data_IF_567354029927
#
_entry.id   IF_567354029927
#
_cell.length_a   1.000
_cell.length_b   1.000
_cell.length_c   1.000
_cell.angle_alpha   90.00
_cell.angle_beta   90.00
_cell.angle_gamma   90.00
#
_symmetry.space_group_name_H-M   'P 1'
#
loop_
_entity.id
_entity.type
_entity.pdbx_description
1 polymer ?
#
# COMPACT_ATOMS: atom_id res chain seq x y z
N UNK A 1 22.97 3.36 37.88
CA UNK A 1 22.70 3.28 36.78
C UNK A 1 21.51 3.43 36.30
N UNK A 2 21.02 3.91 35.91
CA UNK A 2 19.37 4.17 35.51
C UNK A 2 19.53 3.37 34.72
N UNK A 3 18.08 2.63 34.57
CA UNK A 3 17.51 1.50 33.60
C UNK A 3 17.30 2.52 32.07
N UNK A 4 18.04 2.14 31.35
CA UNK A 4 17.60 3.23 29.99
C UNK A 4 16.23 2.28 29.92
N UNK A 5 15.23 3.09 30.07
CA UNK A 5 13.96 2.85 29.59
C UNK A 5 13.97 2.84 28.27
N UNK A 6 13.68 1.83 27.38
CA UNK A 6 13.31 1.33 26.19
C UNK A 6 12.41 2.36 25.41
N UNK A 7 13.31 3.38 25.44
CA UNK A 7 12.34 4.54 24.34
C UNK A 7 12.06 4.42 22.73
N UNK A 8 10.96 4.04 22.63
CA UNK A 8 10.18 3.30 21.54
C UNK A 8 11.11 4.81 20.31
N UNK A 9 11.60 3.91 19.02
CA UNK A 9 12.24 4.96 18.29
C UNK A 9 11.48 4.62 16.65
N UNK A 10 10.78 4.05 16.61
CA UNK A 10 9.99 3.56 15.54
C UNK A 10 8.53 3.05 15.06
N UNK A 11 7.68 3.48 14.45
CA UNK A 11 6.59 3.40 14.20
C UNK A 11 6.63 2.36 12.93
N UNK A 12 6.01 1.23 12.81
CA UNK A 12 5.51 0.92 11.53
C UNK A 12 4.34 0.95 11.26
N UNK A 13 3.47 1.39 10.13
CA UNK A 13 1.91 1.28 10.34
C UNK A 13 1.49 0.85 8.61
N UNK A 14 0.58 0.02 8.55
CA UNK A 14 -0.27 0.13 7.79
C UNK A 14 -1.04 0.73 7.30
N UNK A 15 -1.39 1.52 6.13
CA UNK A 15 -2.58 1.92 5.80
C UNK A 15 -3.75 1.59 5.83
N UNK A 16 -4.49 0.65 4.81
CA UNK A 16 -6.09 0.20 4.91
C UNK A 16 -6.30 -0.31 5.75
N UNK A 17 -7.18 0.18 7.06
CA UNK A 17 -8.08 -0.81 8.19
C UNK A 17 -7.45 -0.09 9.11
N UNK A 18 -6.46 0.71 9.00
CA UNK A 18 -5.55 1.14 10.34
C UNK A 18 -5.31 2.45 10.15
N UNK A 19 -4.78 3.31 9.56
CA UNK A 19 -5.03 4.85 9.19
C UNK A 19 -5.98 5.41 8.02
N UNK A 20 -6.45 4.49 7.32
CA UNK A 20 -7.51 5.12 6.35
C UNK A 20 -8.30 3.88 6.41
N UNK A 21 -9.93 4.20 6.56
CA UNK A 21 -11.09 3.47 6.38
C UNK A 21 -12.23 3.39 5.29
N UNK A 22 -12.97 3.10 4.96
CA UNK A 22 -13.58 2.27 3.52
C UNK A 22 -15.01 2.73 4.47
N UNK A 23 -16.18 3.44 3.70
CA UNK A 23 -17.44 3.45 3.77
C UNK A 23 -18.22 2.72 4.36
N UNK A 24 -17.57 0.92 4.17
CA UNK A 24 -18.41 -0.04 4.63
C UNK A 24 -18.01 -0.32 5.83
N UNK A 25 -16.45 -0.02 6.62
CA UNK A 25 -16.46 -0.13 7.95
C UNK A 25 -16.78 0.69 8.56
N UNK A 26 -17.68 2.22 8.37
CA UNK A 26 -18.15 2.56 9.03
C UNK A 26 -19.89 2.22 9.35
N UNK A 27 -20.28 0.95 8.24
CA UNK A 27 -21.68 1.79 8.31
C UNK A 27 -22.77 1.49 9.47
N UNK A 28 -21.81 0.72 10.29
CA UNK A 28 -22.41 -0.12 11.90
C UNK A 28 -22.41 1.23 12.86
N UNK A 29 -21.36 1.72 12.86
CA UNK A 29 -21.23 2.90 14.25
C UNK A 29 -21.09 4.41 14.17
N UNK A 30 -21.08 4.72 12.49
CA UNK A 30 -20.77 6.11 12.14
C UNK A 30 -21.77 6.49 11.24
N UNK A 31 -21.93 8.06 10.63
CA UNK A 31 -22.34 8.31 9.28
C UNK A 31 -21.46 9.07 8.23
N UNK A 32 -21.56 9.10 7.39
CA UNK A 32 -19.97 9.39 6.52
C UNK A 32 -21.27 10.68 5.98
N UNK A 33 -20.84 12.11 5.95
CA UNK A 33 -21.49 13.28 5.47
C UNK A 33 -21.14 13.21 3.91
N UNK A 34 -21.75 14.32 3.48
CA UNK A 34 -21.26 14.95 2.06
C UNK A 34 -19.88 15.25 1.76
N UNK A 35 -19.11 14.91 1.15
CA UNK A 35 -17.68 15.31 0.19
C UNK A 35 -17.80 16.93 -0.23
N UNK A 36 -16.81 17.84 0.57
CA UNK A 36 -17.20 18.94 0.02
C UNK A 36 -15.70 19.50 0.05
N UNK A 37 -15.43 20.10 -1.10
CA UNK A 37 -13.50 20.29 -1.35
C UNK A 37 -12.27 19.20 -0.76
N UNK A 38 -12.58 17.69 -1.43
CA UNK A 38 -11.58 16.95 -0.89
C UNK A 38 -11.97 16.38 0.76
N UNK A 39 -12.90 16.99 1.48
CA UNK A 39 -12.96 16.81 2.28
C UNK A 39 -14.85 16.19 3.44
N UNK A 40 -14.76 15.43 4.07
CA UNK A 40 -16.21 14.86 4.41
C UNK A 40 -16.00 14.95 6.31
N UNK A 41 -16.86 15.03 6.96
CA UNK A 41 -17.45 14.69 8.29
C UNK A 41 -17.95 13.47 8.29
N UNK A 42 -17.23 12.75 9.55
CA UNK A 42 -17.85 11.52 9.54
C UNK A 42 -17.97 11.54 11.21
N UNK A 43 -19.59 11.34 11.43
CA UNK A 43 -19.92 11.45 13.08
C UNK A 43 -20.41 10.02 13.72
N UNK A 44 -19.79 9.94 14.62
CA UNK A 44 -20.30 8.26 15.56
C UNK A 44 -21.21 8.46 16.08
N UNK A 45 -21.80 7.11 16.13
CA UNK A 45 -23.38 7.46 16.71
C UNK A 45 -23.63 6.84 17.83
N UNK A 46 -22.92 6.43 18.61
CA UNK A 46 -22.79 6.04 19.81
C UNK A 46 -22.35 7.29 21.09
N UNK A 47 -21.23 8.24 20.53
CA UNK A 47 -20.58 9.25 20.87
C UNK A 47 -21.30 10.93 20.39
N UNK A 48 -21.32 11.19 19.15
CA UNK A 48 -21.93 11.90 18.76
C UNK A 48 -21.02 12.99 18.10
N UNK A 49 -19.25 12.43 18.30
CA UNK A 49 -18.07 12.90 18.23
C UNK A 49 -18.36 13.10 16.19
N UNK A 50 -17.88 13.79 16.11
CA UNK A 50 -17.53 14.35 14.52
C UNK A 50 -15.79 14.56 14.10
N UNK A 51 -15.47 13.77 13.07
CA UNK A 51 -14.54 14.12 12.68
C UNK A 51 -14.45 14.78 11.32
N UNK A 52 -13.63 15.50 10.92
CA UNK A 52 -13.03 15.87 10.19
C UNK A 52 -11.87 14.83 9.35
N UNK A 53 -12.41 14.40 7.80
CA UNK A 53 -11.63 13.68 7.48
C UNK A 53 -11.25 14.03 5.66
N UNK A 54 -9.51 13.51 5.46
CA UNK A 54 -9.36 13.92 3.91
C UNK A 54 -9.98 12.58 3.27
N UNK A 55 -10.39 12.95 2.17
CA UNK A 55 -10.87 11.93 1.00
C UNK A 55 -9.68 11.44 0.07
N UNK A 56 -9.31 9.59 0.24
CA UNK A 56 -8.70 8.96 -0.84
C UNK A 56 -9.02 8.46 -1.68
N UNK A 57 -8.99 9.20 -2.88
CA UNK A 57 -9.17 8.49 -3.94
C UNK A 57 -8.87 7.18 -4.23
N UNK A 58 -9.64 6.50 -5.00
CA UNK A 58 -9.23 5.05 -5.58
C UNK A 58 -10.05 4.66 -6.92
N UNK A 59 -9.17 4.13 -7.92
CA UNK A 59 -9.52 4.03 -9.15
C UNK A 59 -10.84 2.68 -9.12
N UNK A 60 -10.80 2.06 -8.25
CA UNK A 60 -11.49 0.96 -7.97
C UNK A 60 -11.83 0.41 -6.93
N UNK A 61 -11.58 1.04 -5.60
CA UNK A 61 -12.53 0.54 -4.12
C UNK A 61 -13.06 1.62 -3.83
N UNK A 62 -13.37 2.13 -4.81
CA UNK A 62 -13.93 3.76 -3.92
C UNK A 62 -13.56 4.45 -2.97
N UNK A 63 -14.06 5.57 -2.55
CA UNK A 63 -13.63 6.31 -1.67
C UNK A 63 -13.12 5.59 -0.46
N UNK A 64 -11.74 5.93 0.30
CA UNK A 64 -11.16 5.76 1.66
C UNK A 64 -11.17 7.38 2.17
N UNK A 65 -11.04 7.10 3.61
CA UNK A 65 -10.84 8.38 4.31
C UNK A 65 -9.75 8.17 5.24
N UNK A 66 -8.96 9.22 5.81
CA UNK A 66 -8.38 9.57 6.94
C UNK A 66 -8.52 10.96 7.90
N UNK A 67 -8.59 10.51 9.04
CA UNK A 67 -9.33 11.55 9.66
C UNK A 67 -7.84 12.40 9.88
N UNK A 68 -8.30 14.39 10.23
CA UNK A 68 -7.29 15.01 10.17
C UNK A 68 -6.72 14.92 11.46
N UNK A 69 -7.32 14.52 12.68
CA UNK A 69 -6.80 14.05 14.18
C UNK A 69 -5.87 12.88 13.68
N UNK A 70 -6.09 11.85 12.76
CA UNK A 70 -4.67 10.71 12.60
C UNK A 70 -3.64 11.46 12.29
N UNK A 71 -3.87 12.19 11.07
CA UNK A 71 -2.44 13.21 10.90
C UNK A 71 -1.99 13.71 11.82
N UNK A 72 -2.46 14.67 12.62
CA UNK A 72 -2.03 15.17 14.15
C UNK A 72 -1.50 14.62 15.08
N UNK A 73 -1.75 13.60 14.96
CA UNK A 73 -1.50 12.51 15.68
C UNK A 73 0.15 12.06 15.47
N UNK A 74 0.38 11.51 14.09
CA UNK A 74 1.73 11.14 13.82
C UNK A 74 2.50 12.31 13.82
N UNK A 75 2.17 13.70 13.26
CA UNK A 75 2.99 14.70 13.36
C UNK A 75 3.87 15.23 14.68
N UNK A 76 2.31 14.65 15.48
CA UNK A 76 2.83 14.76 17.26
C UNK A 76 4.00 13.29 17.79
N UNK A 77 3.96 11.85 17.09
CA UNK A 77 4.96 11.30 17.14
C UNK A 77 6.13 11.41 16.81
N UNK A 78 5.92 12.32 16.02
CA UNK A 78 7.35 12.34 15.00
C UNK A 78 8.50 13.71 15.87
N UNK A 79 7.63 14.38 16.01
CA UNK A 79 8.16 15.52 16.92
C UNK A 79 8.63 15.16 18.63
N UNK A 80 8.41 13.97 18.66
CA UNK A 80 9.00 13.40 19.97
C UNK A 80 9.92 12.34 19.70
N UNK A 81 10.81 12.69 18.10
CA UNK A 81 11.48 12.15 17.47
C UNK A 81 11.66 10.39 17.42
N UNK A 82 10.24 10.12 17.37
CA UNK A 82 10.16 8.75 16.58
C UNK A 82 9.96 8.88 15.24
N UNK A 83 10.64 7.66 14.80
CA UNK A 83 10.29 7.56 13.24
C UNK A 83 9.05 7.11 12.68
N UNK A 84 8.31 7.12 12.31
CA UNK A 84 7.22 7.08 11.12
C UNK A 84 7.18 6.61 10.06
N UNK A 85 6.69 5.27 9.37
CA UNK A 85 6.91 4.43 8.71
C UNK A 85 5.46 4.07 7.51
N UNK A 86 5.11 4.24 7.24
CA UNK A 86 3.79 4.04 5.86
C UNK A 86 4.32 2.68 5.34
N UNK A 87 3.71 1.59 5.76
CA UNK A 87 3.81 0.19 4.77
C UNK A 87 2.03 -0.08 4.18
N UNK A 88 2.59 -0.88 2.93
CA UNK A 88 1.26 -1.19 2.09
C UNK A 88 1.09 -1.85 1.12
N UNK A 89 0.36 -2.56 0.59
CA UNK A 89 0.18 -3.51 -0.22
C UNK A 89 -0.31 -3.02 -1.32
N UNK A 90 -0.66 -1.71 -1.47
CA UNK A 90 -0.88 -0.87 -2.62
C UNK A 90 -0.18 -0.96 -4.09
N UNK A 91 -0.76 -0.86 -5.02
CA UNK A 91 0.13 -0.69 -6.31
C UNK A 91 0.69 0.41 -6.08
N UNK A 92 1.97 0.92 -6.93
CA UNK A 92 2.48 2.65 -7.55
C UNK A 92 1.04 3.48 -7.28
N UNK A 93 0.37 3.14 -8.62
CA UNK A 93 -0.40 4.12 -8.85
C UNK A 93 -1.42 4.67 -7.87
N UNK A 94 -2.44 4.02 -7.03
CA UNK A 94 -3.10 3.74 -6.06
C UNK A 94 -2.17 4.20 -4.93
N UNK A 95 -0.99 4.29 -4.38
CA UNK A 95 0.01 4.47 -3.49
C UNK A 95 0.20 5.88 -4.05
N UNK A 96 0.54 6.53 -5.30
CA UNK A 96 0.99 8.04 -5.69
C UNK A 96 -0.38 8.73 -5.81
N UNK A 97 -1.48 8.35 -6.05
CA UNK A 97 -3.26 8.93 -5.95
C UNK A 97 -3.37 9.31 -4.51
N UNK A 98 -3.15 8.37 -3.58
CA UNK A 98 -3.24 9.02 -2.14
C UNK A 98 -2.15 9.61 -1.26
N UNK A 99 -1.30 9.37 -1.57
CA UNK A 99 0.42 10.17 -1.35
C UNK A 99 -0.05 11.67 -0.50
N UNK A 100 -0.51 12.30 -1.74
CA UNK A 100 -0.80 13.85 -0.98
C UNK A 100 -1.59 13.88 -0.06
N UNK A 101 -2.30 13.24 0.05
CA UNK A 101 -3.19 13.13 1.61
C UNK A 101 -2.87 12.58 2.46
N UNK A 102 -1.99 11.93 2.63
CA UNK A 102 -1.25 11.13 3.34
C UNK A 102 -0.90 12.05 4.73
N UNK A 103 -0.31 11.42 6.07
CA UNK A 103 0.69 11.85 6.84
C UNK A 103 1.90 12.47 6.36
N UNK A 104 2.68 13.00 6.88
CA UNK A 104 4.09 13.15 6.28
C UNK A 104 5.04 12.05 6.91
N UNK A 105 5.60 11.38 6.73
CA UNK A 105 6.65 10.32 7.04
C UNK A 105 7.85 9.80 6.68
N UNK A 106 8.32 9.28 7.82
CA UNK A 106 10.16 9.44 7.55
C UNK A 106 10.90 8.00 6.69
N UNK A 107 9.72 7.00 6.15
CA UNK A 107 9.74 6.16 5.46
C UNK A 107 8.25 6.08 4.30
N UNK A 108 8.30 5.75 3.23
CA UNK A 108 6.95 4.86 2.57
C UNK A 108 7.56 3.92 2.45
N UNK A 109 6.70 2.67 2.00
CA UNK A 109 7.14 1.14 2.03
C UNK A 109 5.89 0.66 0.86
N UNK A 110 5.69 0.43 -0.20
CA UNK A 110 5.02 0.50 -0.89
C UNK A 110 4.82 -1.47 -1.77
N UNK A 111 3.96 -1.68 -2.89
CA UNK A 111 4.03 -2.68 -3.31
C UNK A 111 4.58 -4.15 -2.59
N UNK A 112 3.84 -3.99 -1.08
CA UNK A 112 4.11 -5.32 -0.24
C UNK A 112 5.87 -5.57 0.37
N UNK A 113 6.08 -3.88 0.02
CA UNK A 113 7.62 -3.89 0.68
C UNK A 113 9.08 -3.79 -0.64
N UNK A 114 8.76 -4.06 -1.53
CA UNK A 114 9.20 -4.04 -2.75
C UNK A 114 9.76 -2.68 -3.17
N UNK A 115 9.27 -1.52 -3.15
CA UNK A 115 9.39 -0.36 -2.94
C UNK A 115 9.44 1.07 -2.19
N UNK A 116 10.21 1.57 -1.63
CA UNK A 116 10.33 2.28 -1.00
C UNK A 116 10.39 3.32 -1.49
N UNK A 117 10.17 4.72 -0.67
CA UNK A 117 10.17 6.05 -0.89
C UNK A 117 11.29 6.77 0.18
N UNK A 118 12.30 7.72 0.79
CA UNK A 118 13.13 8.22 1.74
C UNK A 118 13.02 9.50 1.37
N UNK A 119 12.83 10.50 1.83
CA UNK A 119 13.16 11.91 2.15
C UNK A 119 11.98 12.56 0.67
N UNK A 120 11.06 11.79 0.57
CA UNK A 120 10.11 12.10 -0.30
C UNK A 120 10.45 11.46 -2.13
N UNK A 121 11.98 10.85 -2.18
CA UNK A 121 12.08 10.27 -3.59
C UNK A 121 12.54 8.66 -3.43
N UNK A 122 12.07 7.97 -4.87
CA UNK A 122 12.45 7.04 -4.73
C UNK A 122 14.08 6.34 -4.17
N UNK A 123 13.94 5.34 -3.68
CA UNK A 123 14.82 4.60 -2.83
C UNK A 123 15.50 3.60 -4.25
N UNK A 124 16.18 3.96 -4.83
CA UNK A 124 16.92 3.06 -5.74
C UNK A 124 17.67 1.81 -5.48
N UNK A 125 18.53 2.16 -4.23
CA UNK A 125 18.84 0.85 -3.78
C UNK A 125 18.22 0.02 -3.33
N UNK A 126 17.26 0.51 -2.10
CA UNK A 126 15.93 -0.39 -1.82
C UNK A 126 15.68 -1.22 -2.96
N UNK A 127 15.37 -0.82 -4.22
CA UNK A 127 14.40 -1.53 -4.98
C UNK A 127 15.48 -2.48 -5.81
N UNK A 128 16.78 -2.12 -6.00
CA UNK A 128 18.21 -3.05 -6.40
C UNK A 128 18.37 -4.44 -5.64
N UNK A 129 17.96 -4.13 -4.08
CA UNK A 129 17.64 -5.41 -3.75
C UNK A 129 16.95 -6.73 -4.27
N UNK A 130 15.72 -6.36 -4.99
CA UNK A 130 15.17 -7.22 -5.97
C UNK A 130 15.50 -7.52 -7.57
N UNK A 131 16.27 -7.25 -7.96
CA UNK A 131 16.82 -7.15 -9.29
C UNK A 131 16.94 -8.82 -9.90
N UNK A 132 17.45 -9.69 -8.45
CA UNK A 132 17.39 -11.11 -8.91
C UNK A 132 16.53 -11.45 -9.15
N UNK A 133 15.06 -10.80 -8.75
CA UNK A 133 13.80 -11.42 -8.80
C UNK A 133 12.70 -10.52 -10.30
N UNK A 134 13.18 -9.45 -10.23
CA UNK A 134 12.41 -8.36 -10.79
C UNK A 134 13.16 -8.20 -12.52
N UNK A 135 14.12 -8.81 -12.52
CA UNK A 135 15.28 -8.37 -13.73
C UNK A 135 15.58 -6.75 -13.88
N UNK A 136 15.75 -6.10 -14.46
CA UNK A 136 16.39 -4.16 -14.36
C UNK A 136 15.34 -3.72 -14.26
N UNK A 137 16.27 -2.70 -12.85
CA UNK A 137 14.90 -2.17 -12.09
C UNK A 137 15.81 -0.48 -12.54
N UNK A 138 16.53 -0.62 -13.53
CA UNK A 138 16.74 1.00 -13.65
C UNK A 138 15.34 1.82 -14.50
N UNK A 139 14.26 1.16 -15.13
CA UNK A 139 12.96 2.15 -15.05
C UNK A 139 11.94 2.45 -13.80
N UNK A 140 12.57 2.06 -12.32
CA UNK A 140 11.68 2.15 -11.43
C UNK A 140 11.93 3.34 -10.46
N UNK A 141 12.49 4.54 -11.32
CA UNK A 141 13.12 5.81 -10.82
C UNK A 141 11.66 6.62 -10.26
N UNK A 142 10.61 6.46 -10.46
CA UNK A 142 9.47 7.47 -10.27
C UNK A 142 8.29 6.91 -9.21
N UNK A 143 7.87 7.16 -8.55
CA UNK A 143 6.52 6.06 -7.57
C UNK A 143 5.57 5.17 -8.55
N UNK A 144 5.39 6.39 -9.97
CA UNK A 144 4.32 5.90 -11.23
C UNK A 144 5.69 5.57 -12.03
N UNK A 145 5.87 4.08 -12.43
CA UNK A 145 6.98 4.20 -13.24
C UNK A 145 6.03 3.96 -14.93
N UNK A 146 6.87 3.91 -16.23
CA UNK A 146 6.63 3.54 -17.28
C UNK A 146 6.69 2.31 -17.54
N UNK A 147 6.36 1.33 -17.44
CA UNK A 147 6.59 -0.43 -17.46
C UNK A 147 6.00 -0.83 -19.22
N UNK A 148 6.77 -2.26 -18.94
CA UNK A 148 6.52 -2.69 -20.13
C UNK A 148 5.23 -3.39 -19.85
N UNK A 149 4.66 -4.35 -20.58
CA UNK A 149 4.01 -5.24 -20.72
C UNK A 149 4.55 -6.29 -19.66
N UNK A 150 3.73 -6.43 -18.85
CA UNK A 150 4.20 -7.88 -17.82
C UNK A 150 4.32 -8.93 -18.87
N UNK A 151 4.03 -9.35 -19.64
CA UNK A 151 4.31 -10.46 -20.13
C UNK A 151 6.01 -10.42 -21.15
N UNK A 152 6.30 -9.31 -21.35
CA UNK A 152 7.58 -8.23 -21.62
C UNK A 152 8.62 -8.61 -21.03
N UNK A 153 8.01 -8.25 -19.21
CA UNK A 153 9.52 -7.72 -18.72
C UNK A 153 10.38 -9.74 -18.20
N UNK A 154 11.37 -8.65 -18.01
CA UNK A 154 12.82 -10.05 -17.64
C UNK A 154 12.69 -10.49 -16.22
N UNK A 155 12.81 -11.57 -15.66
CA UNK A 155 13.14 -11.91 -14.20
C UNK A 155 12.33 -13.25 -13.96
N UNK A 156 12.76 -13.98 -12.60
CA UNK A 156 11.77 -14.72 -12.41
C UNK A 156 10.13 -14.23 -12.03
N UNK A 157 9.95 -13.24 -11.65
CA UNK A 157 8.86 -13.15 -11.20
C UNK A 157 7.79 -12.91 -12.52
N UNK A 158 8.41 -12.48 -13.44
CA UNK A 158 7.52 -12.22 -15.13
C UNK A 158 7.77 -13.98 -15.56
N UNK A 159 8.85 -14.59 -15.00
CA UNK A 159 8.67 -15.73 -15.37
C UNK A 159 7.34 -16.58 -15.09
N UNK A 160 7.34 -16.67 -13.77
CA UNK A 160 6.26 -16.56 -13.01
C UNK A 160 5.01 -16.67 -13.49
N UNK A 161 4.59 -15.35 -13.88
CA UNK A 161 3.52 -14.61 -14.28
C UNK A 161 2.98 -15.25 -15.44
N UNK A 162 4.04 -15.37 -16.60
CA UNK A 162 3.83 -15.71 -17.63
C UNK A 162 3.50 -16.98 -17.82
N UNK A 163 4.40 -18.24 -16.96
CA UNK A 163 3.62 -19.50 -16.49
C UNK A 163 2.22 -19.49 -16.13
N UNK A 164 1.61 -18.90 -15.27
CA UNK A 164 0.60 -19.00 -14.57
C UNK A 164 -0.65 -18.46 -15.50
N UNK A 165 -0.32 -17.21 -16.26
CA UNK A 165 -0.98 -16.45 -17.59
C UNK A 165 -1.50 -17.85 -18.64
N UNK A 166 -0.44 -18.81 -18.79
CA UNK A 166 -0.47 -19.73 -20.14
C UNK A 166 -1.74 -21.18 -19.02
N UNK A 167 -1.04 -20.83 -17.87
CA UNK A 167 -2.56 -22.51 -17.10
C UNK A 167 -3.35 -21.21 -16.60
N UNK A 168 -3.74 -20.30 -16.71
CA UNK A 168 -5.22 -19.58 -17.34
C UNK A 168 -5.72 -19.25 -15.57
N UNK A 169 -4.74 -18.72 -14.93
CA UNK A 169 -4.86 -17.97 -13.72
C UNK A 169 -5.01 -16.17 -14.15
N UNK A 170 -6.32 -15.49 -13.87
CA UNK A 170 -6.46 -14.52 -13.89
C UNK A 170 -5.12 -13.57 -12.87
N UNK A 171 -4.54 -12.73 -13.91
CA UNK A 171 -3.57 -11.79 -13.23
C UNK A 171 -3.80 -10.65 -12.78
N UNK A 172 -3.39 -9.73 -12.22
CA UNK A 172 -3.21 -7.94 -12.23
C UNK A 172 -1.67 -7.54 -12.28
N UNK A 173 -0.93 -7.34 -13.00
CA UNK A 173 0.38 -6.54 -12.87
C UNK A 173 0.07 -5.57 -13.34
N UNK A 174 -0.96 -4.46 -13.12
CA UNK A 174 -0.74 -3.17 -13.49
C UNK A 174 -0.07 -1.95 -12.87
N UNK A 175 0.84 -1.49 -12.90
CA UNK A 175 1.83 -0.80 -12.30
C UNK A 175 2.44 -1.06 -10.93
N UNK A 176 2.93 -2.42 -11.03
CA UNK A 176 3.32 -3.15 -10.20
C UNK A 176 4.92 -3.53 -10.74
N UNK A 177 5.94 -2.95 -10.13
CA UNK A 177 7.45 -3.28 -10.25
C UNK A 177 7.51 -4.58 -9.34
N UNK A 178 7.12 -4.77 -8.59
CA UNK A 178 7.85 -6.13 -7.51
C UNK A 178 7.46 -7.06 -7.10
N UNK A 179 5.61 -7.05 -7.85
CA UNK A 179 4.69 -8.13 -7.36
C UNK A 179 4.08 -8.36 -8.52
N UNK A 180 2.57 -8.81 -8.54
CA UNK A 180 1.54 -9.15 -8.98
C UNK A 180 0.63 -9.68 -8.17
N UNK A 181 -0.75 -9.33 -8.76
CA UNK A 181 -2.38 -10.01 -8.19
C UNK A 181 -2.49 -11.28 -8.57
N UNK A 182 -3.30 -12.33 -8.16
CA UNK A 182 -3.88 -13.25 -8.64
C UNK A 182 -4.88 -13.74 -8.25
N UNK A 183 -6.05 -12.61 -8.74
CA UNK A 183 -7.66 -13.42 -8.85
C UNK A 183 -7.87 -14.67 -8.73
N UNK A 184 -7.68 -15.45 -7.21
CA UNK A 184 -8.00 -16.76 -6.98
C UNK A 184 -9.88 -17.27 -7.56
N UNK A 185 -10.72 -16.34 -7.79
CA UNK A 185 -11.61 -16.04 -7.99
C UNK A 185 -12.47 -16.55 -9.42
N UNK A 186 -11.77 -15.51 -10.45
CA UNK A 186 -12.06 -15.63 -11.45
C UNK A 186 -10.68 -16.63 -12.39
N UNK A 187 -9.86 -17.13 -11.85
CA UNK A 187 -8.97 -17.76 -12.07
C UNK A 187 -9.78 -19.58 -12.75
N UNK A 188 -9.70 -20.15 -13.66
CA UNK A 188 -9.88 -20.84 -14.15
C UNK A 188 -8.90 -22.43 -14.33
N UNK A 189 -7.92 -21.82 -13.81
CA UNK A 189 -6.52 -22.81 -13.24
C UNK A 189 -6.28 -23.45 -11.94
N UNK A 190 -7.90 -23.65 -11.67
CA UNK A 190 -8.30 -24.44 -10.04
C UNK A 190 -8.20 -25.51 -9.48
N UNK A 191 -7.47 -26.38 -11.15
CA UNK A 191 -8.49 -27.73 -11.01
C UNK A 191 -7.02 -28.71 -11.54
N UNK A 192 -5.88 -28.22 -11.19
CA UNK A 192 -4.83 -29.75 -10.68
C UNK A 192 -4.92 -29.93 -8.98
N UNK A 193 -5.11 -30.99 -8.69
CA UNK A 193 -5.27 -31.43 -7.00
C UNK A 193 -3.58 -31.56 -7.11
N UNK A 194 -3.02 -30.68 -6.21
CA UNK A 194 -1.69 -30.31 -6.36
C UNK A 194 -1.02 -31.71 -5.71
N UNK A 195 -0.80 -32.95 -6.44
CA UNK A 195 0.58 -33.68 -6.40
C UNK A 195 1.23 -33.28 -5.81
N UNK A 196 1.67 -32.82 -4.94
CA UNK A 196 2.95 -32.52 -3.85
C UNK A 196 4.09 -31.86 -4.61
N UNK A 197 3.95 -30.12 -4.80
CA UNK A 197 5.00 -29.44 -4.81
C UNK A 197 6.35 -29.80 -4.00
N UNK A 198 6.90 -30.64 -3.68
CA UNK A 198 8.25 -30.79 -3.41
C UNK A 198 9.11 -29.21 -4.12
N UNK A 199 8.84 -28.04 -2.67
CA UNK A 199 10.18 -26.86 -3.09
C UNK A 199 11.37 -27.45 -2.91
N UNK A 200 11.95 -27.38 -3.45
CA UNK A 200 13.61 -28.28 -3.33
C UNK A 200 14.33 -27.08 -2.38
#
# INVERSE_FOLDING_TARGET
MGEDEKAIKVVFSDIDGTLVHYPKDFDRYAEVGEVVNGKVFIRYKETGESRECRVLESMTGGRAYISERTIALVDKIRAEGVMFVLITGARSSTYDNRRPNLPKVDFEVFENGGRCIRNGEIDMQWTKRYENVIGDSSRATTVTPQLQDASERVGPLWDLYRRLSKEGWALDARDYVTNFRVDVTKSTGMFHPIQSLQIV
#
